data_IF_138938512900
#
_entry.id   IF_138938512900
#
_cell.length_a   1.000
_cell.length_b   1.000
_cell.length_c   1.000
_cell.angle_alpha   90.00
_cell.angle_beta   90.00
_cell.angle_gamma   90.00
#
_symmetry.space_group_name_H-M   'P 1'
#
loop_
_entity.id
_entity.type
_entity.pdbx_description
1 polymer ?
#
# COMPACT_ATOMS: atom_id res chain seq x y z
N UNK A 1 5.05 -65.44 -44.65
CA UNK A 1 4.95 -64.90 -45.08
C UNK A 1 5.57 -63.72 -46.09
N UNK A 2 5.13 -62.92 -47.06
CA UNK A 2 5.10 -62.23 -47.95
C UNK A 2 6.69 -61.04 -48.38
N UNK A 3 7.34 -61.57 -49.05
CA UNK A 3 8.65 -60.62 -49.43
C UNK A 3 8.13 -58.87 -48.91
N UNK A 4 6.90 -58.16 -49.71
CA UNK A 4 5.91 -57.09 -49.63
C UNK A 4 5.63 -56.98 -48.22
N UNK A 5 5.42 -57.90 -47.58
CA UNK A 5 5.06 -57.47 -46.22
C UNK A 5 6.15 -57.19 -45.09
N UNK A 6 7.08 -57.70 -45.27
CA UNK A 6 8.53 -57.58 -44.47
C UNK A 6 8.90 -56.39 -45.01
N UNK A 7 9.17 -55.80 -45.89
CA UNK A 7 9.46 -54.58 -46.05
C UNK A 7 8.82 -53.20 -45.84
N UNK A 8 7.34 -53.87 -46.08
CA UNK A 8 6.51 -52.81 -45.45
C UNK A 8 7.02 -52.54 -43.96
N UNK A 9 7.01 -53.81 -43.44
CA UNK A 9 7.10 -53.44 -41.98
C UNK A 9 8.05 -53.11 -41.13
N UNK A 10 9.13 -53.29 -41.95
CA UNK A 10 10.64 -52.61 -41.60
C UNK A 10 10.84 -51.13 -42.15
N UNK A 11 10.07 -50.28 -43.06
CA UNK A 11 9.73 -49.31 -43.20
C UNK A 11 9.09 -48.05 -42.54
N UNK A 12 7.63 -49.15 -41.94
CA UNK A 12 7.03 -48.28 -41.46
C UNK A 12 7.87 -48.18 -39.23
N UNK A 13 8.38 -49.53 -39.31
CA UNK A 13 9.23 -49.21 -37.76
C UNK A 13 10.08 -47.82 -38.34
N UNK A 14 11.09 -47.80 -38.92
CA UNK A 14 11.82 -46.85 -38.92
C UNK A 14 11.42 -45.55 -38.98
N UNK A 15 9.97 -45.29 -39.68
CA UNK A 15 8.92 -43.96 -39.54
C UNK A 15 8.61 -43.87 -38.36
N UNK A 16 8.18 -44.63 -37.60
CA UNK A 16 7.27 -44.49 -36.33
C UNK A 16 8.62 -44.16 -35.39
N UNK A 17 9.88 -45.14 -35.82
CA UNK A 17 10.85 -44.23 -34.61
C UNK A 17 11.09 -42.68 -35.02
N UNK A 18 11.40 -42.50 -35.79
CA UNK A 18 12.11 -40.99 -36.56
C UNK A 18 10.64 -40.05 -36.07
N UNK A 19 9.23 -40.43 -36.27
CA UNK A 19 8.13 -39.48 -35.51
C UNK A 19 8.35 -39.13 -34.04
N UNK A 20 8.64 -40.59 -33.69
CA UNK A 20 8.45 -40.61 -32.06
C UNK A 20 9.86 -39.77 -31.60
N UNK A 21 11.05 -40.11 -32.41
CA UNK A 21 12.11 -39.33 -31.87
C UNK A 21 11.87 -37.23 -32.12
N UNK A 22 11.05 -37.24 -33.11
CA UNK A 22 10.45 -35.98 -33.59
C UNK A 22 9.83 -35.49 -32.37
N UNK A 23 8.73 -36.07 -32.51
CA UNK A 23 7.56 -35.75 -31.18
C UNK A 23 8.22 -35.55 -29.68
N UNK A 24 9.17 -36.53 -29.30
CA UNK A 24 9.85 -36.17 -28.00
C UNK A 24 10.82 -34.82 -27.90
N UNK A 25 11.66 -34.64 -29.25
CA UNK A 25 12.06 -33.16 -29.33
C UNK A 25 11.86 -32.09 -28.81
N UNK A 26 10.74 -31.99 -30.13
CA UNK A 26 9.92 -31.08 -29.66
C UNK A 26 8.67 -30.99 -28.61
N UNK A 27 8.29 -31.87 -28.18
CA UNK A 27 7.43 -32.14 -26.93
C UNK A 27 8.67 -31.34 -25.55
N UNK A 28 10.24 -31.74 -25.69
CA UNK A 28 10.95 -31.27 -24.45
C UNK A 28 11.44 -30.05 -24.77
N UNK A 29 11.37 -29.08 -25.97
CA UNK A 29 11.68 -28.30 -26.63
C UNK A 29 10.24 -27.23 -25.87
N UNK A 30 8.83 -27.71 -26.65
CA UNK A 30 8.22 -26.90 -25.76
C UNK A 30 7.66 -26.83 -24.61
N UNK A 31 8.17 -27.74 -23.69
CA UNK A 31 8.34 -28.02 -22.42
C UNK A 31 9.03 -26.97 -21.63
N UNK A 32 10.23 -26.56 -22.12
CA UNK A 32 11.50 -25.54 -21.81
C UNK A 32 10.96 -24.07 -22.39
N UNK A 33 10.69 -24.14 -23.04
CA UNK A 33 10.01 -22.55 -23.52
C UNK A 33 8.75 -22.19 -23.06
N UNK A 34 8.02 -23.29 -22.75
CA UNK A 34 6.69 -23.09 -21.81
C UNK A 34 7.04 -22.39 -20.56
N UNK A 35 7.71 -23.22 -19.89
CA UNK A 35 8.58 -23.53 -18.32
C UNK A 35 9.07 -21.91 -18.23
N UNK A 36 9.90 -21.69 -18.98
CA UNK A 36 10.92 -20.23 -19.38
C UNK A 36 9.88 -19.06 -19.52
N UNK A 37 8.76 -18.75 -20.69
CA UNK A 37 7.68 -17.90 -20.68
C UNK A 37 6.76 -17.87 -19.74
N UNK A 38 6.39 -18.78 -18.78
CA UNK A 38 5.78 -18.79 -17.58
C UNK A 38 6.79 -17.64 -16.24
N UNK A 39 8.22 -18.55 -16.47
CA UNK A 39 8.33 -17.82 -15.20
C UNK A 39 9.22 -16.53 -15.20
N UNK A 40 9.63 -16.13 -16.66
CA UNK A 40 9.61 -14.89 -17.52
C UNK A 40 8.08 -13.60 -16.99
N UNK A 41 7.21 -14.10 -17.28
CA UNK A 41 5.78 -13.81 -17.68
C UNK A 41 5.71 -13.42 -15.93
N UNK A 42 5.42 -14.26 -15.12
CA UNK A 42 5.67 -14.24 -13.55
C UNK A 42 6.35 -13.34 -13.07
N UNK A 43 7.72 -13.25 -13.37
CA UNK A 43 8.34 -12.13 -12.87
C UNK A 43 7.83 -10.38 -13.41
N UNK A 44 7.88 -10.32 -15.14
CA UNK A 44 6.99 -9.19 -15.24
C UNK A 44 5.92 -8.66 -14.86
N UNK A 45 4.85 -9.73 -14.56
CA UNK A 45 3.55 -9.64 -13.79
C UNK A 45 3.88 -9.19 -12.60
N UNK A 46 4.89 -9.41 -11.48
CA UNK A 46 5.10 -9.88 -10.19
C UNK A 46 5.63 -8.11 -10.30
N UNK A 47 6.31 -7.94 -11.06
CA UNK A 47 7.18 -6.25 -10.64
C UNK A 47 6.38 -5.37 -11.02
N UNK A 48 5.69 -5.20 -12.09
CA UNK A 48 4.05 -4.61 -12.85
C UNK A 48 2.75 -4.32 -11.46
N UNK A 49 2.95 -5.56 -10.56
CA UNK A 49 1.86 -5.26 -9.42
C UNK A 49 2.74 -4.74 -8.17
N UNK A 50 3.88 -5.05 -8.38
CA UNK A 50 4.87 -3.95 -7.40
C UNK A 50 4.96 -3.01 -7.66
N UNK A 51 4.94 -2.26 -8.78
CA UNK A 51 4.99 -1.15 -9.01
C UNK A 51 3.60 -0.05 -8.77
N UNK A 52 2.57 -1.11 -8.81
CA UNK A 52 0.99 -0.49 -8.67
C UNK A 52 0.73 -0.03 -7.23
N UNK A 53 1.63 -0.82 -6.26
CA UNK A 53 1.11 -0.87 -4.52
C UNK A 53 2.46 0.39 -4.54
N UNK A 54 3.85 0.08 -5.34
CA UNK A 54 4.30 1.30 -4.59
C UNK A 54 3.91 2.87 -5.31
N UNK A 55 3.40 2.97 -6.39
CA UNK A 55 2.71 4.15 -6.66
C UNK A 55 1.85 4.77 -5.81
N UNK A 56 0.62 3.81 -5.65
CA UNK A 56 0.09 4.23 -4.66
C UNK A 56 0.42 4.75 -2.98
N UNK A 57 1.68 3.82 -2.19
CA UNK A 57 2.14 4.59 -1.08
C UNK A 57 3.07 5.66 -1.51
N UNK A 58 3.68 5.52 -2.32
CA UNK A 58 4.39 7.15 -2.57
C UNK A 58 3.34 8.35 -2.80
N UNK A 59 1.75 7.93 -3.42
CA UNK A 59 1.31 9.06 -3.56
C UNK A 59 0.42 9.63 -2.40
N UNK A 60 0.15 8.70 -1.39
CA UNK A 60 0.11 8.56 0.31
C UNK A 60 1.10 9.81 0.68
N UNK A 61 2.25 9.19 0.45
CA UNK A 61 3.87 9.94 1.30
C UNK A 61 3.55 10.68 0.40
N UNK A 62 3.91 11.33 -0.49
CA UNK A 62 3.38 12.82 -1.21
C UNK A 62 2.74 13.64 -0.72
N UNK A 63 1.71 12.96 -0.60
CA UNK A 63 0.45 14.20 -0.02
C UNK A 63 0.91 14.46 1.98
N UNK A 64 1.40 13.49 2.32
CA UNK A 64 2.06 13.72 3.95
C UNK A 64 3.15 14.34 3.66
N UNK A 65 4.05 14.38 2.83
CA UNK A 65 4.91 15.67 2.88
C UNK A 65 4.68 16.89 2.33
N UNK A 66 3.64 16.84 1.08
CA UNK A 66 2.93 18.02 1.03
C UNK A 66 2.85 18.89 2.07
N UNK A 67 1.71 18.11 2.90
CA UNK A 67 1.25 18.66 4.30
C UNK A 67 2.37 18.89 5.13
N UNK A 68 3.07 18.59 5.34
CA UNK A 68 4.27 18.61 5.99
C UNK A 68 5.02 19.88 5.93
N UNK A 69 5.54 20.35 4.54
CA UNK A 69 6.47 20.65 4.37
C UNK A 69 5.77 22.50 4.79
N UNK A 70 4.58 23.25 4.62
CA UNK A 70 4.74 24.43 5.44
C UNK A 70 4.25 24.68 6.97
N UNK A 71 3.93 23.39 7.32
CA UNK A 71 3.66 23.59 8.79
C UNK A 71 4.80 23.11 9.68
N UNK A 72 6.47 22.97 9.10
CA UNK A 72 7.88 23.12 9.37
C UNK A 72 7.86 24.36 9.91
N UNK A 73 7.42 25.18 8.92
CA UNK A 73 7.71 27.02 8.98
C UNK A 73 6.50 27.93 9.14
N UNK A 74 5.39 27.25 9.74
CA UNK A 74 4.26 28.32 9.79
C UNK A 74 3.45 27.07 10.35
N UNK A 75 2.64 28.08 11.35
CA UNK A 75 1.58 27.47 12.55
C UNK A 75 0.69 28.44 11.76
N UNK A 76 -0.01 28.07 10.49
CA UNK A 76 -1.98 28.17 10.22
C UNK A 76 -2.85 28.26 11.42
N UNK A 77 -3.99 28.84 11.25
CA UNK A 77 -5.36 28.82 12.29
C UNK A 77 -5.54 27.26 12.02
N UNK A 78 -5.56 26.65 13.24
CA UNK A 78 -6.10 25.17 13.69
C UNK A 78 -7.11 24.73 12.85
N UNK A 79 -8.48 25.40 12.40
CA UNK A 79 -9.39 25.50 11.93
C UNK A 79 -9.28 25.38 10.31
N UNK A 80 -7.89 26.00 9.82
CA UNK A 80 -7.85 25.86 8.21
C UNK A 80 -7.40 24.99 7.84
N UNK A 81 -6.28 24.25 8.82
CA UNK A 81 -5.72 23.01 8.78
C UNK A 81 -6.45 21.75 9.06
N UNK A 82 -7.42 21.70 10.05
CA UNK A 82 -8.68 20.99 10.09
C UNK A 82 -9.65 20.56 8.77
N UNK A 83 -9.64 22.14 8.39
CA UNK A 83 -10.13 21.47 7.06
C UNK A 83 -9.66 21.38 5.89
N UNK A 84 -8.15 21.70 5.88
CA UNK A 84 -7.52 21.18 4.81
C UNK A 84 -7.41 20.01 4.95
N UNK A 85 -6.94 19.30 5.97
CA UNK A 85 -6.70 17.51 5.85
C UNK A 85 -8.11 17.20 5.73
N UNK A 86 -9.19 17.52 5.64
CA UNK A 86 -10.37 17.10 5.50
C UNK A 86 -10.83 17.04 4.14
N UNK A 87 -10.42 18.04 3.33
CA UNK A 87 -10.29 18.39 2.13
C UNK A 87 -9.78 17.14 1.13
N UNK A 88 -8.33 17.16 1.89
CA UNK A 88 -7.29 15.82 1.47
C UNK A 88 -8.16 14.20 0.97
N UNK A 89 -8.46 14.14 2.49
CA UNK A 89 -9.96 12.61 2.40
C UNK A 89 -10.94 12.94 1.67
N UNK A 90 -11.89 13.67 1.89
CA UNK A 90 -12.76 14.24 0.47
C UNK A 90 -12.41 13.75 -0.78
N UNK A 91 -11.49 14.46 -0.95
CA UNK A 91 -10.77 14.36 -3.02
C UNK A 91 -10.20 12.93 -2.76
N UNK A 92 -9.39 12.25 -2.20
CA UNK A 92 -8.84 11.23 -2.20
C UNK A 92 -9.30 9.54 -1.87
N UNK A 93 -10.12 9.32 -2.84
CA UNK A 93 -11.38 7.92 -1.87
C UNK A 93 -10.26 6.82 -2.18
N UNK A 94 -9.19 7.02 -2.43
CA UNK A 94 -8.08 5.76 -1.73
C UNK A 94 -7.42 6.02 -0.30
N UNK A 95 -7.48 6.76 -0.05
CA UNK A 95 -6.76 7.36 1.69
C UNK A 95 -7.98 6.97 2.38
N UNK A 96 -7.99 5.98 3.28
CA UNK A 96 -8.99 5.88 4.82
C UNK A 96 -8.40 7.18 5.73
N UNK A 97 -7.53 7.86 6.00
CA UNK A 97 -7.40 8.49 6.96
C UNK A 97 -6.29 9.61 6.88
N UNK A 98 -5.56 10.87 7.20
CA UNK A 98 -4.74 11.74 7.53
C UNK A 98 -4.84 12.34 9.15
N UNK A 99 -3.53 12.56 9.17
CA UNK A 99 -3.72 12.82 10.64
C UNK A 99 -2.53 13.57 11.16
N UNK A 100 -2.84 14.52 12.22
CA UNK A 100 -1.23 15.19 12.76
C UNK A 100 -1.33 14.96 14.11
N UNK A 101 -0.43 15.07 14.61
CA UNK A 101 0.18 14.85 16.25
C UNK A 101 1.06 15.91 16.41
N UNK A 102 0.75 16.78 17.10
CA UNK A 102 1.91 18.08 17.62
C UNK A 102 2.88 17.28 19.17
N UNK A 103 3.62 17.65 19.47
CA UNK A 103 3.73 17.65 21.61
C UNK A 103 3.02 18.50 21.85
N UNK A 104 2.85 18.49 22.92
CA UNK A 104 2.04 19.64 23.71
C UNK A 104 2.91 20.82 23.52
N UNK A 105 1.61 22.32 23.10
CA UNK A 105 1.91 23.15 23.08
C UNK A 105 2.80 23.51 21.59
N UNK A 106 3.16 22.59 21.40
CA UNK A 106 4.79 23.00 20.18
C UNK A 106 3.60 23.40 19.21
N UNK A 107 2.47 23.42 18.36
CA UNK A 107 1.71 24.07 17.53
C UNK A 107 1.83 25.17 17.10
N UNK A 108 1.08 26.18 18.18
CA UNK A 108 0.89 27.41 18.20
C UNK A 108 0.91 28.03 20.11
N UNK A 109 1.38 26.96 21.03
CA UNK A 109 1.45 27.35 22.16
C UNK A 109 0.14 27.82 23.14
N UNK A 110 -1.02 27.31 22.26
CA UNK A 110 -2.36 27.60 22.81
C UNK A 110 -3.06 26.04 23.38
N UNK A 111 -2.33 25.16 23.76
CA UNK A 111 -3.12 23.94 23.61
C UNK A 111 -4.41 24.27 24.70
N UNK A 112 -4.30 24.87 25.77
CA UNK A 112 -4.75 25.15 27.03
C UNK A 112 -6.35 26.05 26.39
N UNK A 113 -6.22 26.38 25.16
CA UNK A 113 -7.78 26.82 24.86
C UNK A 113 -8.68 26.50 23.68
N UNK A 114 -7.70 25.03 23.03
CA UNK A 114 -8.90 24.19 22.78
C UNK A 114 -9.11 23.04 23.46
N UNK A 115 -9.01 22.70 24.63
CA UNK A 115 -9.69 21.99 25.84
C UNK A 115 -10.88 21.49 25.58
N UNK A 116 -11.18 20.13 24.68
CA UNK A 116 -12.47 19.72 24.67
C UNK A 116 -13.29 20.42 23.45
N UNK A 117 -12.81 21.26 22.48
CA UNK A 117 -13.05 21.70 21.54
C UNK A 117 -12.92 21.20 19.83
N UNK A 118 -13.88 21.24 19.40
CA UNK A 118 -13.58 20.54 18.15
C UNK A 118 -12.95 19.91 17.88
N UNK A 119 -12.57 18.71 17.09
CA UNK A 119 -11.47 18.11 16.60
C UNK A 119 -10.02 18.07 17.18
N UNK A 120 -9.96 18.33 18.91
CA UNK A 120 -9.16 18.73 19.96
C UNK A 120 -9.46 17.47 21.32
N UNK A 121 -8.04 16.91 21.83
CA UNK A 121 -8.31 16.15 23.23
C UNK A 121 -8.70 16.85 24.39
N UNK A 122 -8.97 16.46 25.85
CA UNK A 122 -9.18 16.81 26.85
C UNK A 122 -7.85 17.77 27.21
N UNK A 123 -6.89 17.50 26.48
CA UNK A 123 -5.73 18.71 26.79
C UNK A 123 -5.62 19.69 26.01
N UNK A 124 -6.50 19.84 24.70
CA UNK A 124 -6.66 20.93 23.60
C UNK A 124 -5.42 20.50 22.60
N UNK A 125 -4.36 19.96 23.01
CA UNK A 125 -3.17 19.42 22.05
C UNK A 125 -3.41 19.52 20.55
N UNK A 126 -2.70 19.74 19.73
CA UNK A 126 -3.36 19.62 18.05
C UNK A 126 -3.29 18.17 17.75
N UNK A 127 -4.29 17.57 17.55
CA UNK A 127 -3.81 16.28 17.50
C UNK A 127 -5.15 15.80 16.39
N UNK A 128 -5.54 16.73 15.15
CA UNK A 128 -6.69 16.16 14.62
C UNK A 128 -6.49 15.37 13.35
N UNK A 129 -7.89 14.27 13.27
CA UNK A 129 -7.57 12.55 12.91
C UNK A 129 -8.65 13.33 11.81
N UNK A 130 -8.58 13.21 10.53
CA UNK A 130 -9.44 13.61 9.32
C UNK A 130 -9.33 12.01 8.59
N UNK A 131 -10.88 11.17 8.43
CA UNK A 131 -11.20 10.13 8.57
C UNK A 131 -12.36 9.78 7.24
N UNK A 132 -12.47 9.21 6.17
CA UNK A 132 -13.55 8.69 5.35
C UNK A 132 -14.87 8.42 6.71
N UNK A 133 -16.05 8.54 6.30
CA UNK A 133 -17.13 8.25 7.03
C UNK A 133 -18.07 6.90 6.07
N UNK A 134 -16.98 6.31 5.09
CA UNK A 134 -18.02 5.53 4.15
C UNK A 134 -19.01 6.12 3.33
N UNK A 135 -19.11 7.26 3.21
CA UNK A 135 -19.94 7.99 1.96
C UNK A 135 -18.77 8.50 1.38
N UNK A 136 -18.87 8.45 0.46
CA UNK A 136 -17.88 9.16 -0.82
C UNK A 136 -18.13 10.89 -0.81
N UNK A 137 -16.85 10.75 -0.50
CA UNK A 137 -16.64 12.87 -0.46
C UNK A 137 -17.13 13.50 1.23
N UNK A 138 -17.63 12.74 1.78
CA UNK A 138 -17.40 13.00 3.02
C UNK A 138 -16.66 12.17 4.23
N UNK A 139 -16.02 13.34 4.28
CA UNK A 139 -14.60 13.04 5.51
C UNK A 139 -15.36 13.28 6.98
N UNK A 140 -15.30 12.91 8.08
CA UNK A 140 -15.38 12.94 9.66
C UNK A 140 -14.27 13.49 10.03
N UNK A 141 -13.86 14.26 11.07
CA UNK A 141 -13.11 14.59 12.04
C UNK A 141 -13.29 14.61 13.40
N UNK A 142 -12.18 13.87 14.01
CA UNK A 142 -12.03 13.59 15.88
C UNK A 142 -10.71 13.92 16.23
N UNK A 143 -10.67 13.77 17.38
CA UNK A 143 -9.06 14.14 17.64
C UNK A 143 -8.66 12.90 17.79
N UNK A 144 -7.35 12.47 17.41
CA UNK A 144 -6.78 10.98 17.27
C UNK A 144 -6.50 10.47 19.00
N UNK A 145 -6.11 9.24 18.73
CA UNK A 145 -6.67 8.49 20.08
C UNK A 145 -5.60 7.41 19.90
N UNK A 146 -4.77 6.89 21.25
CA UNK A 146 -3.67 6.43 21.49
C UNK A 146 -2.48 6.26 21.00
N UNK A 147 -2.15 7.41 20.31
CA UNK A 147 -0.83 7.97 20.21
C UNK A 147 0.26 7.86 21.21
N UNK A 148 -0.10 8.04 22.41
CA UNK A 148 0.94 7.33 23.87
C UNK A 148 1.05 6.42 23.95
N UNK A 149 0.15 5.31 23.62
CA UNK A 149 0.47 3.70 23.93
C UNK A 149 1.72 3.21 23.30
N UNK A 150 1.94 2.48 24.36
CA UNK A 150 3.28 1.52 24.38
C UNK A 150 3.57 0.59 24.20
N UNK A 151 1.73 -0.14 23.65
CA UNK A 151 1.83 -1.74 23.69
C UNK A 151 2.14 -2.05 21.85
N UNK A 152 2.46 -0.74 21.30
CA UNK A 152 2.60 -1.40 19.65
C UNK A 152 1.46 -0.19 19.03
N UNK A 153 0.43 -0.31 20.00
CA UNK A 153 -1.15 0.40 18.93
C UNK A 153 -0.61 1.91 18.68
N UNK A 154 0.41 2.55 19.59
CA UNK A 154 0.72 3.74 19.67
C UNK A 154 2.10 4.03 18.13
N UNK A 155 2.47 3.08 17.74
CA UNK A 155 3.95 3.52 16.89
C UNK A 155 3.88 4.20 15.64
N UNK A 156 2.69 4.42 15.41
CA UNK A 156 1.96 5.41 14.30
C UNK A 156 2.41 6.78 14.72
N UNK A 157 2.78 7.26 15.74
CA UNK A 157 3.51 8.64 16.34
C UNK A 157 4.46 8.23 17.33
N UNK A 158 4.47 7.55 17.91
CA UNK A 158 5.85 6.53 18.61
C UNK A 158 7.58 6.22 18.09
N UNK A 159 7.03 5.35 16.95
CA UNK A 159 8.13 5.28 16.27
C UNK A 159 8.89 6.77 15.21
N UNK A 160 8.29 7.42 14.78
CA UNK A 160 8.91 8.82 13.79
C UNK A 160 8.98 9.63 14.63
N UNK A 161 8.39 9.80 16.30
CA UNK A 161 9.04 10.59 17.35
C UNK A 161 10.09 10.10 17.30
N UNK A 162 11.10 8.75 17.87
CA UNK A 162 12.14 8.46 18.14
C UNK A 162 13.47 8.42 17.17
N UNK A 163 12.92 8.28 16.22
CA UNK A 163 13.54 7.75 14.53
C UNK A 163 13.65 8.88 14.28
N UNK A 164 13.08 10.02 14.37
CA UNK A 164 13.27 11.54 13.35
C UNK A 164 12.74 11.30 11.81
N UNK A 165 12.47 9.85 12.05
CA UNK A 165 12.44 8.69 10.05
C UNK A 165 10.63 8.93 9.59
N UNK A 166 10.86 9.05 8.35
CA UNK A 166 9.61 8.45 8.17
C UNK A 166 9.28 7.00 8.35
N UNK A 167 8.26 6.50 8.57
CA UNK A 167 8.12 5.00 8.63
C UNK A 167 6.84 4.96 8.19
N UNK A 168 6.74 3.50 7.35
CA UNK A 168 5.63 2.64 7.06
C UNK A 168 5.37 1.46 8.42
N UNK A 169 4.01 1.33 8.69
CA UNK A 169 3.48 0.67 9.98
C UNK A 169 3.30 -0.23 9.19
N UNK A 170 3.45 -1.91 10.15
CA UNK A 170 2.33 -2.90 9.34
C UNK A 170 1.20 -2.67 9.81
N UNK A 171 0.27 -3.27 9.00
CA UNK A 171 -1.08 -3.53 9.25
C UNK A 171 -1.60 -3.79 10.36
N UNK A 172 -2.43 -2.89 11.36
CA UNK A 172 -2.65 -3.23 12.76
C UNK A 172 -3.89 -2.99 12.76
N UNK A 173 -5.28 -3.51 12.81
CA UNK A 173 -6.11 -2.71 13.43
C UNK A 173 -6.66 -1.77 14.12
N UNK A 174 -7.10 -1.10 13.45
CA UNK A 174 -7.70 0.18 13.53
C UNK A 174 -9.25 -0.17 13.90
N UNK A 175 -9.09 -0.39 15.61
CA UNK A 175 -10.47 -0.24 16.18
C UNK A 175 -11.31 0.72 15.56
N UNK A 176 -12.66 0.57 15.24
CA UNK A 176 -13.70 1.26 14.83
C UNK A 176 -13.98 1.52 15.99
N UNK A 177 -13.71 2.25 17.19
CA UNK A 177 -14.37 2.76 18.21
C UNK A 177 -15.14 3.53 17.69
N UNK A 178 -16.79 3.08 17.68
CA UNK A 178 -18.00 3.36 18.25
C UNK A 178 -18.23 4.52 18.60
#
# INVERSE_FOLDING_TARGET
>A
MSIRFRISLYLSIVLFIGFSILAAINSITTYKNLKSEVENNSTITSERWSLEVKDILDSAMFYARGFRSPLIFTSPPREAVITSIKEVIERNPNFFALWLVYEPDLYDGKDAQYRNTFGHDSTGRFVPYAFQSGEKGKARIRPNVGYENQDGTGDFYQVPKKTTLTTFQNPTATNPIT
#
